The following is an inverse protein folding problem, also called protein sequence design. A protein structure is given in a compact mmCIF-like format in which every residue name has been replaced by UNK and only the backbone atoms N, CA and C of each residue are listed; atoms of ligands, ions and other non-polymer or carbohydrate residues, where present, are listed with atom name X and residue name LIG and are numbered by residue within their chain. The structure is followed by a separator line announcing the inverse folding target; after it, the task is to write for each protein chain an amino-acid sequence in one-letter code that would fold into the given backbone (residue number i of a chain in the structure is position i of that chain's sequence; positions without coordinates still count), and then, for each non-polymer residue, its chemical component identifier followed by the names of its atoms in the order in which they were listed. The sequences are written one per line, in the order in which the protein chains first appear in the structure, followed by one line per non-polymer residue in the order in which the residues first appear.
data_IF_454349673842
#
_entry.id   IF_454349673842
#
_cell.length_a   1.000
_cell.length_b   1.000
_cell.length_c   1.000
_cell.angle_alpha   90.00
_cell.angle_beta   90.00
_cell.angle_gamma   90.00
#
_symmetry.space_group_name_H-M   'P 1'
#
loop_
_entity.id
_entity.type
_entity.pdbx_description
1 polymer ?
#
# COMPACT_ATOMS: atom_id res chain seq x y z
N UNK A 1 -7.86 -0.60 -13.41
CA UNK A 1 -6.57 -1.53 -13.06
C UNK A 1 -6.86 -1.11 -10.82
N UNK A 2 -6.07 -0.17 -10.76
CA UNK A 2 -5.98 -0.13 -9.08
C UNK A 2 -7.21 0.37 -8.33
N UNK A 3 -8.01 1.10 -9.02
CA UNK A 3 -8.95 1.81 -8.07
C UNK A 3 -10.58 0.88 -8.29
N UNK A 4 -10.62 1.51 -9.71
CA UNK A 4 -12.44 1.34 -10.29
C UNK A 4 -12.51 -0.02 -10.56
N UNK A 5 -11.81 -1.41 -10.39
CA UNK A 5 -12.17 -2.66 -11.02
C UNK A 5 -13.21 -3.18 -9.40
N UNK A 6 -13.91 -3.86 -9.86
CA UNK A 6 -14.56 -4.63 -8.86
C UNK A 6 -13.42 -5.69 -7.51
N UNK A 7 -12.49 -6.36 -7.89
CA UNK A 7 -11.59 -6.91 -8.21
C UNK A 7 -10.72 -5.86 -7.17
N UNK A 8 -10.10 -5.00 -7.51
CA UNK A 8 -9.45 -3.67 -6.72
C UNK A 8 -10.27 -3.28 -5.40
N UNK A 9 -11.21 -2.88 -6.14
CA UNK A 9 -11.86 -2.34 -4.69
C UNK A 9 -12.26 -2.89 -3.75
N UNK A 10 -12.60 -4.70 -3.72
CA UNK A 10 -12.52 -5.87 -2.61
C UNK A 10 -10.95 -6.04 -2.28
N UNK A 11 -9.90 -6.12 -2.85
CA UNK A 11 -8.83 -5.68 -1.97
C UNK A 11 -8.58 -4.33 -1.09
N UNK A 12 -9.05 -3.17 -1.61
CA UNK A 12 -9.14 -1.91 -0.49
C UNK A 12 -9.62 -2.09 0.74
N UNK A 13 -11.33 -3.25 0.90
CA UNK A 13 -12.21 -3.27 1.45
C UNK A 13 -11.37 -4.02 2.34
N UNK A 14 -11.11 -5.56 1.80
CA UNK A 14 -10.64 -6.23 2.52
C UNK A 14 -9.61 -5.89 3.64
N UNK A 15 -8.54 -4.99 3.29
CA UNK A 15 -7.07 -4.76 3.92
C UNK A 15 -7.69 -3.48 5.09
N UNK A 16 -9.04 -2.79 5.14
CA UNK A 16 -9.41 -1.85 5.55
C UNK A 16 -8.88 -0.41 5.02
N UNK A 17 -8.78 -0.48 4.14
CA UNK A 17 -8.13 0.49 3.22
C UNK A 17 -8.98 1.81 2.02
N UNK A 18 -10.60 1.23 2.13
CA UNK A 18 -11.62 1.90 1.62
C UNK A 18 -11.72 3.27 1.91
N UNK A 19 -11.76 3.62 3.14
CA UNK A 19 -11.84 5.21 3.57
C UNK A 19 -10.53 5.88 3.79
N UNK A 20 -9.49 5.84 3.44
CA UNK A 20 -8.17 6.65 2.56
C UNK A 20 -8.45 6.50 1.26
N UNK A 21 -8.89 5.30 0.27
CA UNK A 21 -8.78 5.77 -1.13
C UNK A 21 -10.05 6.02 -1.89
N UNK A 22 -11.21 5.44 -1.43
CA UNK A 22 -12.67 6.48 -2.00
C UNK A 22 -12.92 7.76 -1.87
N UNK A 23 -12.05 8.73 -0.71
CA UNK A 23 -12.40 10.22 -0.91
C UNK A 23 -11.33 10.61 -2.03
N UNK A 24 -10.14 9.83 -2.35
CA UNK A 24 -9.24 10.56 -2.73
C UNK A 24 -9.42 10.05 -4.49
N UNK A 25 -9.74 8.87 -4.87
CA UNK A 25 -10.82 8.45 -5.94
C UNK A 25 -11.46 9.51 -6.26
N UNK A 26 -12.82 9.70 -5.57
CA UNK A 26 -13.93 10.70 -5.64
C UNK A 26 -13.35 12.58 -6.30
N UNK A 27 -12.18 12.76 -6.05
CA UNK A 27 -11.95 13.64 -5.96
C UNK A 27 -10.88 13.79 -7.54
N UNK A 28 -10.64 12.28 -7.99
CA UNK A 28 -9.48 12.25 -9.22
C UNK A 28 -9.67 10.90 -9.66
N UNK A 29 -9.72 10.69 -10.42
CA UNK A 29 -9.56 9.67 -11.25
C UNK A 29 -8.70 8.80 -11.96
N UNK A 30 -7.29 9.79 -11.64
CA UNK A 30 -6.10 9.76 -12.02
C UNK A 30 -5.00 9.14 -11.10
N UNK A 31 -4.62 7.56 -11.51
CA UNK A 31 -4.25 7.00 -10.57
C UNK A 31 -2.65 8.06 -10.14
N UNK A 32 -2.11 8.39 -11.26
CA UNK A 32 -0.88 9.09 -10.27
C UNK A 32 -1.23 10.43 -9.56
N UNK A 33 -2.31 11.02 -9.70
CA UNK A 33 -2.91 12.08 -8.47
C UNK A 33 -3.30 11.55 -7.30
N UNK A 34 -4.04 10.48 -7.28
CA UNK A 34 -3.98 9.76 -6.25
C UNK A 34 -2.91 9.04 -5.33
N UNK A 35 -2.11 8.24 -6.66
CA UNK A 35 -0.94 8.02 -5.54
C UNK A 35 0.04 8.83 -4.88
N UNK A 36 0.28 10.68 -5.64
CA UNK A 36 0.94 11.10 -5.09
C UNK A 36 0.19 11.93 -3.72
N UNK A 37 -0.83 12.50 -3.57
CA UNK A 37 -1.96 12.84 -2.71
C UNK A 37 -1.64 11.67 -1.42
N UNK A 38 -1.41 10.66 -1.88
CA UNK A 38 -1.24 9.40 -0.14
C UNK A 38 -0.08 9.53 0.10
N UNK A 39 0.73 9.41 -0.70
CA UNK A 39 2.62 9.83 -0.05
C UNK A 39 2.63 11.19 0.04
N UNK A 40 1.92 12.29 0.27
CA UNK A 40 2.06 13.32 0.96
C UNK A 40 1.78 13.38 2.31
N UNK A 41 0.56 12.39 2.39
CA UNK A 41 0.22 12.28 3.95
C UNK A 41 1.08 12.36 5.08
N UNK A 42 0.78 12.87 5.61
CA UNK A 42 1.86 12.78 7.30
C UNK A 42 1.73 11.75 7.84
N UNK A 43 1.17 10.52 7.23
CA UNK A 43 1.14 9.48 8.16
C UNK A 43 1.87 8.44 7.11
N UNK A 44 2.99 7.97 7.38
CA UNK A 44 3.62 7.21 6.59
C UNK A 44 3.40 5.90 6.77
N UNK A 45 2.32 4.96 7.37
CA UNK A 45 1.78 3.71 7.49
C UNK A 45 0.71 4.04 6.37
N UNK A 46 -0.20 5.15 6.46
CA UNK A 46 -1.01 4.86 5.75
C UNK A 46 -0.52 5.08 3.63
N UNK A 47 0.92 6.38 4.23
CA UNK A 47 1.22 5.87 2.79
C UNK A 47 2.17 4.65 2.32
N UNK A 48 2.72 4.21 3.11
CA UNK A 48 3.47 3.09 2.43
C UNK A 48 2.46 1.69 2.35
N UNK A 49 1.38 0.92 3.46
CA UNK A 49 0.36 0.77 3.09
C UNK A 49 -0.32 0.90 1.54
N UNK A 50 -0.54 1.86 1.05
CA UNK A 50 -1.57 1.87 -0.21
C UNK A 50 -0.54 1.88 -1.15
N UNK A 51 1.24 2.08 -0.67
CA UNK A 51 1.63 2.10 -2.11
C UNK A 51 1.99 0.16 -2.18
N UNK A 52 2.07 -0.48 -0.77
CA UNK A 52 2.01 -2.23 -0.89
C UNK A 52 1.20 -2.57 -1.92
N UNK A 53 -0.21 -2.63 -1.68
CA UNK A 53 -1.45 -2.28 -2.16
C UNK A 53 -1.30 -2.03 -3.60
N UNK A 54 -0.98 -1.43 -4.25
CA UNK A 54 -0.89 -0.61 -5.33
C UNK A 54 -0.09 -1.44 -6.41
N UNK A 55 1.38 -1.60 -5.05
CA UNK A 55 2.15 -2.28 -6.07
C UNK A 55 1.68 -4.59 -6.37
N UNK A 56 0.89 -5.03 -5.15
CA UNK A 56 0.47 -6.35 -4.85
C UNK A 56 -0.64 -6.31 -6.25
N UNK A 57 -1.57 -5.16 -6.28
CA UNK A 57 -2.72 -5.01 -7.65
C UNK A 57 -2.12 -4.72 -9.12
N UNK A 58 -0.60 -4.19 -8.68
CA UNK A 58 -0.03 -4.00 -10.00
C UNK A 58 0.75 -5.53 -10.47
N UNK A 59 1.22 -5.71 -9.86
CA UNK A 59 2.04 -7.14 -9.95
C UNK A 59 0.69 -8.15 -10.33
N UNK A 60 -0.22 -8.73 -9.97
CA UNK A 60 -1.36 -9.33 -10.21
C UNK A 60 -1.54 -9.10 -11.81
N UNK A 61 -1.89 -7.83 -11.90
CA UNK A 61 -2.08 -7.58 -13.76
C UNK A 61 -1.29 -7.65 -14.27
N UNK A 62 0.01 -7.62 -13.80
CA UNK A 62 1.43 -8.08 -15.23
C UNK A 62 1.31 -9.92 -15.20
N UNK A 63 0.63 -10.40 -14.05
CA UNK A 63 0.64 -11.44 -14.08
C UNK A 63 -0.11 -12.29 -14.58
N UNK A 64 -1.19 -11.68 -14.65
CA UNK A 64 -2.37 -11.68 -15.78
C UNK A 64 -2.14 -11.51 -17.33
N UNK A 65 -1.53 -10.54 -17.76
CA UNK A 65 -1.30 -10.03 -18.80
C UNK A 65 -0.20 -11.38 -19.53
N UNK A 66 1.02 -11.26 -18.36
CA UNK A 66 2.47 -12.63 -19.42
C UNK A 66 2.08 -13.70 -18.51
N UNK A 67 1.44 -14.08 -18.01
CA UNK A 67 1.44 -15.49 -17.64
C UNK A 67 0.27 -16.25 -17.59
N UNK A 68 -0.62 -15.27 -17.98
CA UNK A 68 -2.44 -15.75 -17.47
C UNK A 68 -2.69 -16.49 -16.26
N UNK A 69 -2.03 -16.15 -14.96
CA UNK A 69 -2.01 -16.26 -13.68
C UNK A 69 -3.11 -15.09 -13.01
N UNK A 70 -3.70 -15.19 -12.92
CA UNK A 70 -4.80 -14.26 -11.72
C UNK A 70 -5.03 -14.72 -10.81
N UNK A 71 -4.73 -13.81 -9.48
CA UNK A 71 -4.80 -14.33 -7.91
C UNK A 71 -6.05 -13.67 -7.94
N UNK A 72 -7.02 -14.19 -6.57
CA UNK A 72 -8.59 -13.84 -6.33
C UNK A 72 -8.09 -12.35 -5.63
N UNK A 73 -9.03 -11.57 -5.30
CA UNK A 73 -9.11 -10.77 -4.36
C UNK A 73 -8.62 -10.56 -3.25
N UNK A 74 -8.72 -11.70 -2.50
CA UNK A 74 -8.47 -12.08 -1.51
C UNK A 74 -7.21 -12.65 -1.18
N UNK A 75 -6.54 -13.75 -2.39
CA UNK A 75 -5.07 -13.80 -2.43
C UNK A 75 -4.10 -12.56 -2.67
N UNK A 76 -4.45 -11.32 -3.11
CA UNK A 76 -3.71 -10.40 -2.80
C UNK A 76 -4.23 -9.45 -1.85
N UNK A 77 -5.17 -9.82 -0.86
CA UNK A 77 -5.13 -8.79 0.17
C UNK A 77 -4.18 -9.29 1.13
N UNK A 78 -4.62 -11.18 0.97
CA UNK A 78 -3.26 -11.52 2.02
C UNK A 78 -1.94 -11.34 1.81
N UNK A 79 -1.46 -11.37 0.81
CA UNK A 79 0.18 -11.04 0.19
C UNK A 79 0.25 -9.81 0.67
N UNK A 80 -0.36 -8.72 0.32
CA UNK A 80 -0.37 -7.66 0.82
C UNK A 80 -0.62 -7.24 2.19
N UNK A 81 -1.19 -7.92 2.65
CA UNK A 81 -1.24 -7.89 4.32
C UNK A 81 0.49 -8.15 5.06
N UNK A 82 0.64 -9.09 4.49
CA UNK A 82 2.07 -9.66 5.18
C UNK A 82 3.35 -8.92 4.54
N UNK A 83 3.28 -8.29 3.38
CA UNK A 83 3.86 -7.50 3.04
C UNK A 83 3.86 -5.79 3.84
N UNK A 84 2.93 -5.81 4.29
CA UNK A 84 2.47 -4.47 4.84
C UNK A 84 2.92 -5.44 6.13
N UNK A 85 2.52 -6.00 6.77
CA UNK A 85 3.11 -6.33 8.87
C UNK A 85 5.05 -5.97 8.09
N UNK A 86 5.45 -6.84 7.42
CA UNK A 86 6.81 -6.91 7.31
C UNK A 86 7.50 -5.67 6.63
N UNK A 87 6.99 -4.55 5.88
CA UNK A 87 7.31 -3.60 6.05
C UNK A 87 7.46 -2.99 7.67
N UNK A 88 6.15 -3.22 8.29
CA UNK A 88 5.80 -2.43 9.76
C UNK A 88 7.22 -2.69 10.48
N UNK A 89 7.57 -3.92 10.37
CA UNK A 89 8.63 -4.62 11.26
C UNK A 89 9.42 -4.01 11.19
N UNK A 90 10.03 -3.75 9.90
CA UNK A 90 11.60 -2.77 9.59
C UNK A 90 11.74 -1.67 9.63
N UNK A 91 10.73 -1.10 9.36
CA UNK A 91 10.66 0.45 9.76
C UNK A 91 10.55 0.63 11.18
N UNK A 92 10.11 -0.11 12.12
CA UNK A 92 10.20 0.03 13.36
C UNK A 92 11.23 0.13 14.03
N UNK A 93 11.97 -1.05 13.38
CA UNK A 93 13.26 -1.46 13.77
C UNK A 93 13.91 -0.06 13.35
N UNK A 94 14.14 0.40 12.27
CA UNK A 94 14.81 1.10 11.39
C UNK A 94 14.67 2.67 11.99
N UNK A 95 13.42 3.20 12.64
CA UNK A 95 12.98 4.05 13.96
C UNK A 95 13.67 4.57 15.23
N UNK A 96 14.16 2.87 15.65
CA UNK A 96 14.36 3.29 16.94
C UNK A 96 16.00 2.74 16.38
N UNK A 97 16.58 2.29 15.69
CA UNK A 97 18.11 2.51 15.49
C UNK A 97 18.44 3.84 15.15
N UNK A 98 17.52 4.93 14.51
CA UNK A 98 17.87 5.67 14.40
C UNK A 98 17.62 6.95 15.34
N UNK A 99 16.86 6.68 16.61
CA UNK A 99 16.54 7.39 17.71
C UNK A 99 17.66 6.96 18.65
N UNK A 100 18.13 5.85 19.06
CA UNK A 100 19.73 5.46 19.46
C UNK A 100 20.74 6.36 18.66
N UNK A 101 20.95 6.62 17.87
CA UNK A 101 21.71 7.60 17.22
C UNK A 101 21.92 8.96 17.58
N UNK A 102 20.61 9.28 17.16
CA UNK A 102 20.33 10.94 17.84
C UNK A 102 20.90 10.96 19.59
N UNK A 103 20.32 9.86 19.91
CA UNK A 103 20.58 9.91 21.61
C UNK A 103 22.12 9.99 22.12
N UNK A 104 22.98 9.13 20.68
CA UNK A 104 24.62 8.72 21.52
C UNK A 104 25.15 9.51 20.65
N UNK A 105 25.00 10.18 19.86
CA UNK A 105 25.91 11.91 19.93
C UNK A 105 25.49 13.09 20.26
N UNK A 106 24.10 12.80 21.03
CA UNK A 106 23.94 13.86 22.12
C UNK A 106 24.72 14.10 23.18
N UNK A 107 25.59 12.43 24.11
CA UNK A 107 26.39 12.37 25.01
C UNK A 107 28.26 12.52 24.70
#
# INVERSE_FOLDING_TARGET
MLFGCSESRQVWIEIGMSNVIEPRVQQSHDVKIVLLDICKSKNVDVAGSAIVIAWCLWYNHNNWVWNILKDTPTSIATRAAQLIAEWRAVNSLQQQSRQFLIVAEQQ
#
